data_IF_290249108711
#
_entry.id   IF_290249108711
#
_cell.length_a   1.000
_cell.length_b   1.000
_cell.length_c   1.000
_cell.angle_alpha   90.00
_cell.angle_beta   90.00
_cell.angle_gamma   90.00
#
_symmetry.space_group_name_H-M   'P 1'
#
loop_
_entity.id
_entity.type
_entity.pdbx_description
1 polymer ?
#
# COMPACT_ATOMS: atom_id res chain seq x y z
N UNK A 1 -15.92 -15.80 1.56
CA UNK A 1 -15.35 -14.15 1.59
C UNK A 1 -16.01 -13.50 3.15
N UNK A 2 -15.63 -12.78 3.97
CA UNK A 2 -16.77 -12.19 4.67
C UNK A 2 -17.87 -10.73 3.77
N UNK A 3 -18.74 -11.08 4.28
CA UNK A 3 -19.63 -9.71 3.54
C UNK A 3 -19.05 -8.37 3.10
N UNK A 4 -18.35 -8.18 4.18
CA UNK A 4 -17.87 -6.72 4.60
C UNK A 4 -16.41 -6.02 4.15
N UNK A 5 -15.55 -6.90 4.78
CA UNK A 5 -13.80 -6.40 5.04
C UNK A 5 -13.31 -8.03 4.94
N UNK A 6 -12.03 -8.14 4.43
CA UNK A 6 -10.78 -8.98 3.97
C UNK A 6 -9.81 -7.97 4.20
N UNK A 7 -8.98 -8.87 4.43
CA UNK A 7 -7.07 -8.56 3.49
C UNK A 7 -6.69 -8.83 2.47
N UNK A 8 -5.67 -8.44 2.14
CA UNK A 8 -5.11 -8.86 0.70
C UNK A 8 -4.43 -9.97 0.91
N UNK A 9 -3.83 -10.58 2.36
CA UNK A 9 -2.82 -11.33 2.36
C UNK A 9 -1.40 -10.42 1.68
N UNK A 10 -0.63 -10.91 1.82
CA UNK A 10 0.93 -10.31 1.39
C UNK A 10 1.04 -9.69 -0.09
N UNK A 11 1.19 -8.17 -0.35
CA UNK A 11 1.41 -7.85 -1.32
C UNK A 11 2.73 -8.50 -1.90
N UNK A 12 2.49 -8.24 -3.21
CA UNK A 12 3.30 -9.23 -4.03
C UNK A 12 3.82 -7.76 -4.68
N UNK A 13 5.56 -8.08 -5.92
CA UNK A 13 6.12 -7.12 -6.38
C UNK A 13 5.47 -7.60 -7.91
N UNK A 14 4.67 -6.84 -8.53
CA UNK A 14 4.30 -7.22 -9.89
C UNK A 14 4.17 -5.99 -10.70
N UNK A 15 4.40 -4.66 -10.22
CA UNK A 15 4.69 -3.61 -11.25
C UNK A 15 6.01 -3.13 -10.64
N UNK A 16 6.26 -1.69 -11.25
CA UNK A 16 7.26 -1.30 -11.66
C UNK A 16 7.76 -0.74 -9.74
N UNK A 17 6.95 -0.68 -8.86
CA UNK A 17 7.08 -0.32 -7.49
C UNK A 17 8.13 -1.14 -6.95
N UNK A 18 9.25 -1.11 -6.15
CA UNK A 18 10.11 -1.69 -5.65
C UNK A 18 10.64 -1.40 -4.17
N UNK A 19 11.28 -2.37 -3.72
CA UNK A 19 11.31 -1.75 -2.07
C UNK A 19 12.60 -1.01 -2.11
N UNK A 20 12.46 0.43 -1.86
CA UNK A 20 13.64 1.26 -2.02
C UNK A 20 13.82 1.40 -0.51
N UNK A 21 13.72 0.96 0.81
CA UNK A 21 13.91 1.07 2.30
C UNK A 21 14.92 0.63 1.90
N UNK A 22 16.14 0.87 2.36
CA UNK A 22 17.51 -0.23 3.12
C UNK A 22 17.21 0.05 4.39
N UNK A 23 16.00 -0.78 4.70
CA UNK A 23 15.86 -1.48 5.81
C UNK A 23 16.55 -3.08 6.14
N UNK A 24 16.91 -3.44 7.04
CA UNK A 24 17.42 -4.76 7.39
C UNK A 24 16.58 -5.18 8.27
N UNK A 25 16.14 -6.90 8.32
CA UNK A 25 16.16 -7.42 9.50
C UNK A 25 16.89 -8.07 10.33
N UNK A 26 17.06 -8.16 11.46
CA UNK A 26 17.59 -8.95 12.42
C UNK A 26 17.52 -10.68 12.45
N UNK A 27 17.92 -11.38 12.48
CA UNK A 27 17.62 -13.08 12.28
C UNK A 27 17.75 -13.56 13.49
N UNK A 28 16.41 -14.08 14.16
CA UNK A 28 16.79 -14.82 15.62
C UNK A 28 15.59 -13.66 16.78
N UNK A 29 15.21 -14.43 17.21
CA UNK A 29 14.29 -13.57 18.03
C UNK A 29 14.97 -12.62 19.35
N UNK A 30 15.08 -11.60 20.00
CA UNK A 30 16.02 -11.26 20.93
C UNK A 30 15.11 -10.37 21.77
N UNK A 31 14.49 -10.29 23.29
CA UNK A 31 13.54 -9.54 23.97
C UNK A 31 12.43 -9.28 22.99
N UNK A 32 11.73 -10.23 22.42
CA UNK A 32 10.60 -10.26 21.49
C UNK A 32 10.66 -9.24 20.15
N UNK A 33 12.08 -9.22 19.97
CA UNK A 33 12.23 -8.31 18.60
C UNK A 33 13.09 -9.23 17.88
N UNK A 34 12.89 -9.14 16.60
CA UNK A 34 13.76 -10.26 15.45
C UNK A 34 12.91 -11.02 14.80
N UNK A 35 13.59 -11.78 14.04
CA UNK A 35 12.57 -12.67 13.22
C UNK A 35 12.57 -13.93 12.86
N UNK A 36 11.76 -14.97 13.40
CA UNK A 36 11.83 -16.25 13.76
C UNK A 36 12.50 -16.78 12.37
N UNK A 37 13.96 -17.40 11.94
CA UNK A 37 14.37 -17.91 11.41
C UNK A 37 13.58 -19.05 10.58
N UNK A 38 13.11 -20.20 11.41
CA UNK A 38 12.01 -21.03 10.64
C UNK A 38 11.23 -20.66 10.22
N UNK A 39 10.92 -19.40 9.72
CA UNK A 39 10.11 -19.19 8.97
C UNK A 39 10.06 -18.31 7.37
N UNK A 40 11.89 -17.95 7.57
CA UNK A 40 12.45 -17.02 6.13
C UNK A 40 12.92 -18.47 5.40
N UNK A 41 13.38 -18.66 4.24
CA UNK A 41 13.59 -19.15 3.26
C UNK A 41 14.44 -20.11 3.73
N UNK A 42 15.62 -21.05 3.51
CA UNK A 42 16.51 -21.96 3.82
C UNK A 42 17.72 -21.11 4.09
N UNK A 43 18.03 -20.63 2.46
CA UNK A 43 19.10 -19.76 2.28
C UNK A 43 19.24 -18.42 3.06
N UNK A 44 18.54 -17.78 3.92
CA UNK A 44 18.37 -16.66 4.79
C UNK A 44 18.52 -17.02 6.10
N UNK A 45 18.47 -18.14 6.14
CA UNK A 45 18.34 -18.75 8.15
C UNK A 45 19.67 -18.51 8.69
N UNK A 46 20.80 -18.67 8.22
CA UNK A 46 21.70 -18.57 8.38
C UNK A 46 22.18 -17.06 8.36
N UNK A 47 21.59 -16.33 7.96
CA UNK A 47 22.54 -15.11 8.15
C UNK A 47 21.69 -14.10 9.17
N UNK A 48 22.74 -13.38 9.41
CA UNK A 48 22.56 -12.44 11.06
C UNK A 48 21.48 -11.30 10.44
N UNK A 49 21.53 -10.86 9.45
CA UNK A 49 20.81 -9.25 9.10
C UNK A 49 20.65 -9.99 7.63
N UNK A 50 19.40 -9.95 7.48
CA UNK A 50 18.97 -9.45 5.80
C UNK A 50 17.96 -8.46 5.66
N UNK A 51 17.66 -7.82 4.07
CA UNK A 51 17.06 -7.10 3.53
C UNK A 51 15.71 -6.91 3.94
N UNK A 52 14.86 -6.18 4.64
CA UNK A 52 13.63 -6.05 4.81
C UNK A 52 12.79 -6.01 3.07
N UNK A 53 12.41 -7.56 3.22
CA UNK A 53 11.38 -7.27 2.09
C UNK A 53 9.64 -7.10 2.28
N UNK A 54 9.32 -6.81 3.83
CA UNK A 54 7.99 -6.37 3.89
C UNK A 54 7.14 -7.11 3.65
N UNK A 55 7.35 -8.77 4.00
CA UNK A 55 6.47 -9.33 3.56
C UNK A 55 5.07 -9.77 4.46
N UNK A 56 5.40 -8.90 5.57
CA UNK A 56 4.08 -8.76 6.23
C UNK A 56 3.27 -7.74 5.95
N UNK A 57 3.67 -6.86 4.83
CA UNK A 57 2.51 -5.48 4.57
C UNK A 57 1.18 -6.44 3.80
N UNK A 58 0.18 -5.83 4.32
CA UNK A 58 -1.34 -6.35 3.92
C UNK A 58 -2.13 -4.64 3.68
N UNK A 59 -3.32 -4.64 2.90
CA UNK A 59 -4.46 -3.69 3.03
C UNK A 59 -5.32 -4.44 3.04
N UNK A 60 -6.07 -3.60 4.20
CA UNK A 60 -7.31 -3.88 4.77
C UNK A 60 -8.33 -3.34 3.25
N UNK A 61 -9.40 -4.04 3.24
CA UNK A 61 -10.28 -3.88 2.34
C UNK A 61 -11.70 -4.15 2.98
N UNK A 62 -12.52 -2.96 1.84
CA UNK A 62 -14.33 -3.34 2.80
C UNK A 62 -14.73 -3.18 1.07
N UNK A 63 -15.82 -4.34 0.95
CA UNK A 63 -16.60 -4.26 -0.22
C UNK A 63 -17.75 -3.15 -0.44
N UNK A 64 -17.76 -2.47 -0.83
CA UNK A 64 -19.31 -1.53 -0.57
C UNK A 64 -20.04 -1.90 -1.97
N UNK A 65 -21.27 -2.23 -1.22
CA UNK A 65 -22.13 -2.71 -1.95
C UNK A 65 -22.65 -1.71 -3.40
N UNK A 66 -22.22 -2.05 -5.10
CA UNK A 66 -22.70 -1.03 -6.15
C UNK A 66 -21.60 0.13 -5.87
N UNK A 67 -20.59 0.01 -5.01
CA UNK A 67 -19.64 1.31 -5.36
C UNK A 67 -18.23 0.19 -5.87
N UNK A 68 -17.77 -0.56 -5.07
CA UNK A 68 -16.36 -1.15 -5.31
C UNK A 68 -15.60 -1.25 -4.00
N UNK A 69 -14.17 -1.31 -3.60
CA UNK A 69 -13.10 -1.48 -3.12
C UNK A 69 -12.76 -0.25 -2.07
N UNK A 70 -13.08 -0.03 -0.49
CA UNK A 70 -12.05 0.93 -0.03
C UNK A 70 -10.96 0.03 0.60
N UNK A 71 -9.98 0.87 0.14
CA UNK A 71 -8.61 -0.13 0.59
C UNK A 71 -8.03 0.84 1.34
N UNK A 72 -7.55 0.53 2.64
CA UNK A 72 -6.87 1.18 3.72
C UNK A 72 -5.52 0.19 3.60
N UNK A 73 -4.18 1.22 3.28
CA UNK A 73 -3.26 0.93 3.56
C UNK A 73 -2.35 1.55 4.55
N UNK A 74 -1.81 1.12 5.41
CA UNK A 74 -0.63 1.50 6.62
C UNK A 74 0.55 2.68 5.36
N UNK A 75 1.63 1.70 5.40
CA UNK A 75 2.75 2.62 4.62
C UNK A 75 2.75 2.29 2.85
N UNK A 76 2.50 1.14 2.45
CA UNK A 76 2.74 0.85 0.99
C UNK A 76 3.71 0.40 0.86
N UNK A 77 4.85 0.09 1.62
CA UNK A 77 6.47 -0.41 1.15
C UNK A 77 6.69 -0.88 0.61
N UNK A 78 5.77 -2.41 -0.17
CA UNK A 78 5.18 -2.78 -1.12
C UNK A 78 4.96 -2.24 -2.67
N UNK A 79 4.39 -1.17 -2.80
CA UNK A 79 4.17 -0.11 -3.45
C UNK A 79 2.45 -0.15 -3.64
N UNK A 80 1.53 1.06 -3.45
CA UNK A 80 0.83 1.26 -3.91
C UNK A 80 -0.33 0.54 -4.79
N UNK A 81 -0.30 0.78 -5.91
CA UNK A 81 -0.50 -0.27 -7.18
C UNK A 81 -0.10 -1.76 -6.86
N UNK A 82 0.61 -1.93 -6.55
CA UNK A 82 0.59 -3.96 -5.93
C UNK A 82 -0.45 -3.90 -4.73
N UNK A 83 -1.09 -3.05 -4.33
CA UNK A 83 -1.78 -3.23 -2.95
C UNK A 83 -3.01 -3.01 -3.74
N UNK A 84 -3.12 -2.44 -4.98
CA UNK A 84 -4.61 -2.20 -5.32
C UNK A 84 -4.77 -3.77 -6.46
N UNK A 85 -3.63 -4.19 -6.98
CA UNK A 85 -3.92 -5.12 -8.07
C UNK A 85 -3.77 -6.23 -7.16
N UNK A 86 -2.97 -6.27 -6.39
CA UNK A 86 -3.53 -7.64 -4.70
C UNK A 86 -5.01 -7.16 -4.77
N UNK A 87 -5.29 -6.24 -4.10
CA UNK A 87 -7.28 -6.54 -3.66
C UNK A 87 -7.99 -6.67 -4.81
N UNK A 88 -7.30 -6.50 -5.67
CA UNK A 88 -8.81 -6.93 -6.99
C UNK A 88 -8.17 -8.17 -7.07
N UNK A 89 -7.10 -8.84 -6.97
CA UNK A 89 -6.95 -10.57 -7.13
C UNK A 89 -7.76 -11.10 -6.35
N UNK A 90 -7.38 -10.87 -4.75
CA UNK A 90 -8.14 -10.99 -3.98
C UNK A 90 -9.82 -11.55 -3.89
N UNK A 91 -10.32 -10.08 -4.11
CA UNK A 91 -11.46 -10.23 -4.20
C UNK A 91 -12.40 -10.56 -5.54
N UNK A 92 -11.75 -10.73 -6.73
CA UNK A 92 -12.32 -10.63 -7.84
C UNK A 92 -13.22 -9.12 -8.32
N UNK A 93 -12.77 -7.86 -7.25
CA UNK A 93 -13.54 -6.33 -8.13
C UNK A 93 -12.33 -5.97 -8.20
N UNK A 94 -12.57 -4.89 -9.33
CA UNK A 94 -11.96 -4.17 -10.28
C UNK A 94 -12.13 -2.81 -9.44
N UNK A 95 -13.27 -2.70 -9.33
CA UNK A 95 -14.05 -1.19 -9.09
C UNK A 95 -13.14 -0.49 -8.15
N UNK A 96 -12.33 0.72 -7.76
CA UNK A 96 -11.93 0.75 -6.10
C UNK A 96 -12.40 2.62 -6.11
N UNK A 97 -13.71 2.24 -4.61
CA UNK A 97 -14.25 3.22 -4.57
C UNK A 97 -13.34 4.33 -3.59
N UNK A 98 -12.63 4.13 -2.54
CA UNK A 98 -11.60 4.89 -2.25
C UNK A 98 -10.13 4.13 -1.84
N UNK A 99 -9.17 4.59 -1.98
CA UNK A 99 -7.77 4.47 -1.52
C UNK A 99 -7.26 5.63 -0.61
N UNK A 100 -7.54 4.77 0.63
CA UNK A 100 -6.78 5.53 2.06
C UNK A 100 -5.25 5.31 2.54
N UNK A 101 -4.72 5.78 2.79
CA UNK A 101 -3.42 5.62 3.51
C UNK A 101 -2.27 6.13 2.94
N UNK A 102 -0.72 5.57 3.61
CA UNK A 102 0.10 6.24 2.98
C UNK A 102 0.62 5.32 2.17
N UNK A 103 1.53 5.81 1.32
CA UNK A 103 2.01 5.21 -0.14
C UNK A 103 3.78 5.44 -0.37
N UNK A 104 3.82 6.16 1.09
CA UNK A 104 5.49 5.61 1.20
C UNK A 104 6.46 6.40 0.18
N UNK A 105 5.68 7.65 -0.69
CA UNK A 105 6.16 8.21 -1.58
C UNK A 105 7.28 9.28 -1.39
N UNK A 106 6.76 10.23 0.35
CA UNK A 106 8.18 10.99 0.56
C UNK A 106 9.30 11.43 -0.22
N UNK A 107 10.17 10.03 0.16
CA UNK A 107 11.43 9.48 -0.23
C UNK A 107 11.95 9.45 -1.14
N UNK A 108 11.09 9.51 -2.28
CA UNK A 108 11.28 9.41 -3.41
C UNK A 108 11.45 10.49 -4.40
N UNK A 109 12.14 10.24 -5.34
CA UNK A 109 12.45 10.73 -6.91
C UNK A 109 11.30 11.56 -7.50
N UNK A 110 10.91 12.81 -7.73
CA UNK A 110 10.07 13.33 -8.50
C UNK A 110 9.28 12.20 -9.70
N UNK A 111 10.31 11.75 -10.80
CA UNK A 111 10.25 10.89 -11.51
C UNK A 111 9.27 9.24 -11.33
N UNK A 112 9.58 8.86 -10.02
CA UNK A 112 9.06 8.29 -9.54
C UNK A 112 7.62 8.25 -8.79
N UNK A 113 7.47 8.91 -7.74
CA UNK A 113 6.07 9.78 -7.77
C UNK A 113 4.95 10.24 -9.38
N UNK A 114 5.58 11.00 -10.09
CA UNK A 114 5.20 11.31 -11.42
C UNK A 114 4.47 9.34 -11.58
N UNK A 115 5.30 8.64 -11.84
CA UNK A 115 5.14 7.35 -12.61
C UNK A 115 4.22 6.24 -11.56
N UNK A 116 4.26 6.84 -10.28
CA UNK A 116 3.09 6.42 -9.20
C UNK A 116 1.39 6.47 -9.55
N UNK A 117 1.51 8.17 -9.97
CA UNK A 117 0.26 9.22 -10.15
C UNK A 117 -0.26 8.79 -11.47
N UNK A 118 0.55 8.71 -12.66
CA UNK A 118 0.11 7.99 -13.96
C UNK A 118 -0.51 6.80 -13.85
N UNK A 119 0.31 5.71 -12.76
CA UNK A 119 -0.44 4.84 -13.10
C UNK A 119 -1.75 4.13 -12.09
N UNK A 120 -1.63 5.24 -10.82
CA UNK A 120 -3.13 5.43 -10.11
C UNK A 120 -4.02 5.65 -11.37
N UNK A 121 -3.89 6.80 -12.25
CA UNK A 121 -4.46 6.95 -13.29
C UNK A 121 -6.02 5.82 -13.59
N UNK A 122 -4.90 4.79 -14.38
CA UNK A 122 -5.05 3.69 -15.34
C UNK A 122 -6.30 2.51 -14.52
N UNK A 123 -6.69 3.57 -12.91
CA UNK A 123 -7.43 2.23 -12.46
C UNK A 123 -8.62 3.16 -12.08
N UNK A 124 -9.88 2.47 -12.00
CA UNK A 124 -11.29 3.02 -11.89
C UNK A 124 -11.35 3.40 -10.65
N UNK A 125 -10.42 4.28 -9.43
CA UNK A 125 -10.87 5.19 -8.78
C UNK A 125 -11.71 6.29 -8.77
N UNK A 126 -11.96 6.15 -7.57
CA UNK A 126 -13.14 7.27 -7.69
C UNK A 126 -12.53 8.62 -6.52
N UNK A 127 -11.82 7.95 -4.89
CA UNK A 127 -11.41 8.66 -4.31
C UNK A 127 -10.45 8.35 -3.85
N UNK A 128 -8.90 9.33 -3.96
CA UNK A 128 -7.68 8.97 -3.59
C UNK A 128 -7.49 9.86 -2.20
N UNK A 129 -6.93 9.34 -0.99
CA UNK A 129 -6.73 9.62 0.28
C UNK A 129 -5.93 10.10 0.76
N UNK A 130 -4.19 10.57 0.39
CA UNK A 130 -3.04 10.17 0.67
C UNK A 130 -2.50 10.93 2.08
N UNK A 131 -2.00 10.07 3.15
CA UNK A 131 -1.92 10.22 4.33
C UNK A 131 -0.22 9.67 4.46
N UNK A 132 0.18 10.08 5.97
CA UNK A 132 1.50 9.69 6.87
C UNK A 132 2.37 9.69 5.62
N UNK A 133 3.34 8.74 4.98
CA UNK A 133 4.52 9.14 4.44
C UNK A 133 4.37 9.17 3.04
N UNK A 134 2.84 9.72 2.88
CA UNK A 134 2.97 9.94 1.20
C UNK A 134 3.48 11.26 -0.08
N UNK A 135 4.00 12.10 1.49
CA UNK A 135 4.13 13.18 1.18
C UNK A 135 3.78 14.22 0.02
N UNK A 136 4.18 15.53 -0.22
CA UNK A 136 3.30 16.79 -0.30
C UNK A 136 2.95 16.37 -1.85
N UNK A 137 4.50 16.01 -2.03
CA UNK A 137 5.10 16.07 -3.97
C UNK A 137 3.80 15.15 -4.76
N UNK A 138 3.68 14.12 -3.81
CA UNK A 138 2.44 13.05 -4.10
C UNK A 138 1.42 13.73 -4.38
N UNK A 139 0.67 14.52 -3.76
CA UNK A 139 -0.51 15.42 -3.50
C UNK A 139 -0.68 16.16 -4.62
N UNK A 140 0.49 17.14 -4.33
CA UNK A 140 0.44 18.11 -5.55
C UNK A 140 0.15 17.86 -7.09
N UNK A 141 1.29 16.86 -7.48
CA UNK A 141 0.90 15.75 -8.74
C UNK A 141 -0.06 15.02 -9.11
N UNK A 142 -0.72 14.45 -8.16
CA UNK A 142 -1.90 13.72 -8.08
C UNK A 142 -3.37 14.44 -8.02
N UNK A 143 -3.46 15.60 -7.60
CA UNK A 143 -4.61 16.76 -7.60
C UNK A 143 -4.65 17.20 -8.92
N UNK A 144 -3.31 17.74 -9.39
CA UNK A 144 -3.52 18.11 -11.20
C UNK A 144 -3.83 17.08 -12.10
N UNK A 145 -3.42 15.66 -11.95
CA UNK A 145 -3.84 14.81 -12.55
C UNK A 145 -5.15 13.82 -12.43
N UNK A 146 -5.46 14.10 -11.46
CA UNK A 146 -7.09 13.50 -11.24
C UNK A 146 -7.85 14.66 -9.90
N UNK A 147 -8.37 15.67 -11.15
CA UNK A 147 -8.66 16.46 -10.54
C UNK A 147 -10.26 16.31 -9.95
N UNK A 148 -10.71 16.43 -8.48
CA UNK A 148 -11.77 16.43 -7.73
C UNK A 148 -12.16 14.83 -7.30
N UNK A 149 -10.78 13.94 -7.35
CA UNK A 149 -10.40 12.70 -6.54
C UNK A 149 -9.90 12.60 -5.85
N UNK A 150 -8.71 13.35 -5.35
CA UNK A 150 -7.50 13.54 -4.46
C UNK A 150 -8.14 14.56 -3.56
N UNK A 151 -8.47 13.70 -2.25
CA UNK A 151 -8.34 14.43 -1.09
C UNK A 151 -8.05 14.79 0.13
N UNK A 152 -7.48 15.81 0.28
CA UNK A 152 -7.18 15.82 1.50
C UNK A 152 -7.72 15.66 2.84
N UNK A 153 -6.88 15.22 4.07
CA UNK A 153 -7.61 14.95 5.43
C UNK A 153 -6.27 15.15 6.18
N UNK A 154 -6.91 15.12 7.47
CA UNK A 154 -5.99 15.64 8.83
C UNK A 154 -6.29 14.55 9.80
N UNK A 155 -6.09 14.69 11.08
CA UNK A 155 -6.59 13.89 12.24
C UNK A 155 -7.99 14.31 12.74
N UNK A 156 -8.51 13.44 13.08
CA UNK A 156 -9.91 13.53 12.84
C UNK A 156 -10.79 13.88 11.85
N UNK A 157 -10.06 14.07 10.61
CA UNK A 157 -11.12 13.87 9.12
C UNK A 157 -12.18 12.48 9.43
N UNK A 158 -13.17 12.49 8.91
CA UNK A 158 -14.12 11.37 9.10
C UNK A 158 -14.57 11.40 7.52
N UNK A 159 -14.54 10.13 6.92
CA UNK A 159 -15.06 9.90 5.83
C UNK A 159 -16.52 9.47 5.85
N UNK A 160 -17.54 9.52 5.23
CA UNK A 160 -18.91 8.54 4.85
C UNK A 160 -19.11 8.08 4.02
N UNK A 161 -19.44 7.14 4.00
CA UNK A 161 -19.32 6.40 2.48
C UNK A 161 -21.27 5.47 2.47
N UNK A 162 -21.68 6.55 1.95
CA UNK A 162 -23.06 5.72 1.64
C UNK A 162 -23.77 5.39 0.27
#
# INVERSE_FOLDING_TARGET
MADHGFTTGQIGLRTFEKLLSPTAMKIGVEHGIGCYAERLPEHERTQTLIPDQFRHEIATCFNLKGKGLVLLTSCSHRGVVNAIEQAQAASGIEKVHALIGGFHLAPYQDDYVQQTVAALKEFDIDYVVPLHCTGESFYDKARVAMPGKVLRSYTGTRFAFS
#
